data_IF_254228405873
#
_entry.id   IF_254228405873
#
_cell.length_a   1.000
_cell.length_b   1.000
_cell.length_c   1.000
_cell.angle_alpha   90.00
_cell.angle_beta   90.00
_cell.angle_gamma   90.00
#
_symmetry.space_group_name_H-M   'P 1'
#
loop_
_entity.id
_entity.type
_entity.pdbx_description
1 polymer ?
#
# COMPACT_ATOMS: atom_id res chain seq x y z
N UNK A 1 -23.97 -30.47 10.19
CA UNK A 1 -22.89 -29.32 9.78
C UNK A 1 -22.13 -30.04 11.06
N UNK A 2 -20.96 -30.35 10.60
CA UNK A 2 -19.48 -30.54 11.62
C UNK A 2 -18.37 -29.82 11.13
N UNK A 3 -17.78 -28.85 11.89
CA UNK A 3 -16.68 -27.95 11.81
C UNK A 3 -15.32 -29.12 12.32
N UNK A 4 -14.48 -28.59 11.53
CA UNK A 4 -12.92 -29.30 11.48
C UNK A 4 -12.36 -27.44 11.24
N UNK A 5 -11.19 -28.05 12.48
CA UNK A 5 -9.89 -27.44 12.17
C UNK A 5 -8.98 -28.12 11.37
N UNK A 6 -8.36 -27.71 10.55
CA UNK A 6 -7.24 -28.43 9.12
C UNK A 6 -5.84 -27.33 9.47
N UNK A 7 -4.74 -28.38 10.25
CA UNK A 7 -3.85 -27.70 10.25
C UNK A 7 -2.31 -28.91 9.98
N UNK A 8 -1.40 -28.20 8.55
CA UNK A 8 -0.57 -29.19 8.06
C UNK A 8 -1.48 -30.92 7.64
N UNK A 9 -2.25 -30.14 6.90
CA UNK A 9 -3.51 -31.32 6.25
C UNK A 9 -4.24 -32.35 7.12
N UNK A 10 -3.95 -31.96 8.06
CA UNK A 10 -4.80 -32.89 9.32
C UNK A 10 -5.81 -32.48 9.95
N UNK A 11 -7.03 -33.11 10.19
CA UNK A 11 -8.09 -32.31 10.01
C UNK A 11 -8.38 -32.51 11.77
N UNK A 12 -9.02 -32.14 12.63
CA UNK A 12 -9.27 -31.90 14.04
C UNK A 12 -10.50 -31.59 14.09
N UNK A 13 -11.92 -32.33 14.46
CA UNK A 13 -13.01 -31.86 15.17
C UNK A 13 -12.70 -30.85 15.88
N UNK A 14 -14.00 -29.39 15.73
CA UNK A 14 -13.62 -28.21 16.57
C UNK A 14 -14.64 -27.72 16.57
N UNK A 15 -14.62 -26.49 17.65
CA UNK A 15 -15.66 -25.71 17.12
C UNK A 15 -15.12 -24.57 17.24
N UNK A 16 -15.62 -23.50 16.53
CA UNK A 16 -15.09 -22.46 16.53
C UNK A 16 -15.57 -20.81 16.54
N UNK A 17 -15.71 -19.47 16.98
CA UNK A 17 -16.12 -18.90 17.49
C UNK A 17 -15.36 -17.50 17.22
N UNK A 18 -16.09 -16.84 16.02
CA UNK A 18 -15.51 -15.73 15.84
C UNK A 18 -16.14 -13.96 16.29
N UNK A 19 -14.88 -13.13 16.55
CA UNK A 19 -15.03 -12.15 17.51
C UNK A 19 -14.12 -11.35 16.96
N UNK A 20 -14.77 -10.23 15.64
CA UNK A 20 -14.57 -9.07 14.96
C UNK A 20 -13.76 -8.62 15.82
N UNK A 21 -14.27 -8.02 17.07
CA UNK A 21 -13.36 -7.10 17.62
C UNK A 21 -13.57 -7.33 19.24
N UNK A 22 -11.91 -7.97 19.40
CA UNK A 22 -11.34 -8.25 20.76
C UNK A 22 -11.40 -7.34 21.58
N UNK A 23 -12.29 -6.40 22.37
CA UNK A 23 -11.61 -5.53 23.30
C UNK A 23 -10.44 -5.49 24.33
N UNK A 24 -10.78 -7.51 24.78
CA UNK A 24 -9.91 -7.74 25.53
C UNK A 24 -8.04 -8.19 24.77
N UNK A 25 -8.45 -7.99 23.92
CA UNK A 25 -6.53 -8.10 23.42
C UNK A 25 -7.27 -7.14 22.26
N UNK A 26 -6.71 -5.54 22.51
CA UNK A 26 -6.26 -4.57 21.87
C UNK A 26 -7.59 -4.20 20.28
N UNK A 27 -8.79 -4.81 20.69
CA UNK A 27 -9.28 -4.61 19.44
C UNK A 27 -9.30 -5.21 17.96
N UNK A 28 -8.35 -6.42 18.37
CA UNK A 28 -8.28 -7.09 16.95
C UNK A 28 -9.03 -8.14 16.96
N UNK A 29 -9.66 -8.72 15.86
CA UNK A 29 -10.24 -9.91 14.90
C UNK A 29 -9.52 -10.93 15.60
N UNK A 30 -10.65 -12.24 16.40
CA UNK A 30 -10.10 -13.47 16.77
C UNK A 30 -11.48 -14.50 16.45
N UNK A 31 -10.49 -15.52 16.63
CA UNK A 31 -11.18 -16.85 16.91
C UNK A 31 -10.67 -17.98 17.57
N UNK A 32 -11.64 -17.86 18.23
CA UNK A 32 -11.56 -19.07 19.83
C UNK A 32 -12.10 -20.56 19.06
N UNK A 33 -10.95 -21.27 19.12
CA UNK A 33 -11.36 -22.37 18.36
C UNK A 33 -11.29 -23.41 19.93
N UNK A 34 -12.43 -24.52 19.68
CA UNK A 34 -12.58 -25.22 21.01
C UNK A 34 -11.77 -26.81 20.73
N UNK A 35 -11.11 -27.47 21.25
CA UNK A 35 -10.47 -28.93 20.56
C UNK A 35 -10.55 -29.90 21.74
N UNK A 36 -10.99 -31.16 21.64
CA UNK A 36 -10.56 -32.34 22.82
C UNK A 36 -9.65 -32.87 22.31
N UNK A 37 -8.30 -32.30 23.61
CA UNK A 37 -7.32 -33.00 23.35
C UNK A 37 -6.77 -32.11 24.84
N UNK A 38 -5.43 -32.74 25.25
CA UNK A 38 -4.87 -31.78 26.03
C UNK A 38 -4.19 -30.25 25.85
N UNK A 39 -3.86 -29.50 26.80
CA UNK A 39 -3.76 -28.30 26.77
C UNK A 39 -2.25 -28.47 25.75
N UNK A 40 -1.43 -28.84 25.85
CA UNK A 40 0.37 -29.24 25.70
C UNK A 40 -0.04 -29.91 23.82
N UNK A 41 -1.09 -30.47 24.14
CA UNK A 41 -1.42 -30.58 22.32
C UNK A 41 -1.84 -29.74 21.26
N UNK A 42 -2.53 -28.62 22.31
CA UNK A 42 -3.12 -27.70 21.59
C UNK A 42 -1.88 -26.68 21.17
N UNK A 43 -1.37 -26.41 22.21
CA UNK A 43 0.14 -25.87 22.22
C UNK A 43 1.09 -26.02 21.18
N UNK A 44 0.81 -27.45 20.85
CA UNK A 44 2.47 -27.65 19.92
C UNK A 44 1.49 -27.85 18.59
N UNK A 45 0.13 -27.62 18.58
CA UNK A 45 -0.52 -27.68 17.02
C UNK A 45 -0.84 -26.54 16.23
N UNK A 46 -1.09 -25.19 17.45
CA UNK A 46 -1.76 -23.99 17.11
C UNK A 46 -0.48 -22.88 17.50
N UNK A 47 1.21 -23.58 17.17
CA UNK A 47 1.92 -22.23 17.81
C UNK A 47 1.51 -20.83 16.71
N UNK A 48 2.27 -19.49 17.29
CA UNK A 48 2.00 -18.41 16.49
C UNK A 48 2.50 -18.49 14.98
N UNK A 49 2.02 -18.21 14.31
CA UNK A 49 2.31 -18.27 12.23
C UNK A 49 2.26 -19.59 11.89
N UNK A 50 1.22 -20.54 12.66
CA UNK A 50 0.68 -21.60 12.21
C UNK A 50 -0.10 -21.89 10.90
N UNK A 51 -0.26 -21.68 9.98
CA UNK A 51 -1.16 -21.68 9.03
C UNK A 51 -2.37 -22.94 9.56
N UNK A 52 -3.40 -22.49 9.28
CA UNK A 52 -4.77 -23.28 9.32
C UNK A 52 -6.18 -22.68 8.69
N UNK A 53 -6.28 -23.66 8.52
CA UNK A 53 -8.32 -23.31 7.88
C UNK A 53 -9.23 -24.14 8.72
N UNK A 54 -10.50 -23.69 8.15
CA UNK A 54 -11.60 -24.37 9.10
C UNK A 54 -12.15 -25.10 7.54
N UNK A 55 -12.55 -26.08 8.05
CA UNK A 55 -13.38 -27.01 6.94
C UNK A 55 -14.98 -27.54 7.59
N UNK A 56 -15.62 -26.99 7.08
CA UNK A 56 -17.29 -27.05 7.20
C UNK A 56 -18.03 -28.35 6.02
N UNK A 57 -18.21 -29.21 6.89
CA UNK A 57 -19.35 -30.04 5.84
C UNK A 57 -20.41 -30.47 6.22
N UNK A 58 -21.50 -30.19 5.58
CA UNK A 58 -22.83 -30.26 5.67
C UNK A 58 -23.27 -31.04 4.52
N UNK A 59 -24.45 -31.76 5.03
CA UNK A 59 -25.40 -32.58 4.37
C UNK A 59 -26.24 -32.21 2.95
N UNK A 60 -26.52 -32.05 1.96
CA UNK A 60 -26.98 -31.25 0.60
C UNK A 60 -28.18 -32.16 0.19
N UNK A 61 -29.39 -31.94 -0.68
CA UNK A 61 -30.43 -32.53 -1.43
C UNK A 61 -29.49 -32.87 -2.48
N UNK A 62 -29.27 -34.08 -3.16
CA UNK A 62 -28.92 -34.75 -4.46
C UNK A 62 -29.90 -33.60 -5.78
N UNK A 63 -29.74 -33.39 -6.58
CA UNK A 63 -30.86 -32.92 -7.21
C UNK A 63 -30.38 -33.73 -8.77
N UNK A 64 -31.44 -33.77 -9.53
CA UNK A 64 -31.68 -34.42 -10.71
C UNK A 64 -31.29 -33.63 -11.95
N UNK A 65 -30.94 -33.97 -13.02
CA UNK A 65 -31.58 -33.37 -14.10
C UNK A 65 -32.41 -32.38 -14.35
N UNK A 66 -33.24 -32.17 -13.81
CA UNK A 66 -34.71 -31.43 -13.75
C UNK A 66 -34.53 -30.55 -13.26
N UNK A 67 -34.00 -30.86 -11.90
CA UNK A 67 -34.00 -29.52 -10.50
C UNK A 67 -34.49 -30.44 -9.64
N UNK A 68 -34.91 -31.67 -9.64
CA UNK A 68 -35.95 -32.22 -8.60
C UNK A 68 -35.24 -33.16 -7.63
N UNK A 69 -35.47 -33.09 -6.22
CA UNK A 69 -34.72 -33.35 -5.38
C UNK A 69 -34.92 -35.51 -5.50
N UNK A 70 -33.44 -36.11 -5.77
CA UNK A 70 -33.61 -37.78 -5.75
C UNK A 70 -33.74 -38.34 -4.91
N UNK A 71 -33.95 -38.03 -3.27
CA UNK A 71 -34.05 -38.31 -1.99
C UNK A 71 -32.88 -38.58 -1.72
N UNK A 72 -31.83 -38.36 -2.11
CA UNK A 72 -30.78 -39.07 -2.06
C UNK A 72 -29.98 -37.48 -1.71
N UNK A 73 -28.98 -37.77 -0.39
CA UNK A 73 -28.28 -36.57 -0.03
C UNK A 73 -26.57 -36.61 -0.42
N UNK A 74 -25.88 -35.70 -0.76
CA UNK A 74 -24.68 -35.63 -1.01
C UNK A 74 -23.60 -34.61 0.48
N UNK A 75 -22.16 -34.90 0.57
CA UNK A 75 -21.69 -34.38 1.38
C UNK A 75 -21.12 -33.13 0.33
N UNK A 76 -21.18 -31.86 1.09
CA UNK A 76 -20.66 -30.61 0.83
C UNK A 76 -19.43 -30.22 1.72
N UNK A 77 -18.70 -29.53 1.29
CA UNK A 77 -16.95 -29.48 2.22
C UNK A 77 -16.83 -28.02 1.82
N UNK A 78 -16.60 -27.21 2.47
CA UNK A 78 -16.27 -26.20 2.42
C UNK A 78 -14.90 -25.81 3.21
N UNK A 79 -14.10 -25.59 2.81
CA UNK A 79 -12.47 -25.22 3.19
C UNK A 79 -12.49 -23.55 3.17
N UNK A 80 -12.28 -23.04 4.52
CA UNK A 80 -12.02 -21.32 4.45
C UNK A 80 -10.26 -20.94 5.11
N UNK A 81 -9.83 -20.48 4.29
CA UNK A 81 -7.80 -20.31 5.33
C UNK A 81 -8.08 -19.13 6.03
N UNK A 82 -7.61 -19.74 6.67
CA UNK A 82 -7.95 -18.65 8.33
C UNK A 82 -6.52 -18.44 9.21
N UNK A 83 -5.14 -18.75 7.76
CA UNK A 83 -3.78 -18.04 8.23
C UNK A 83 -3.64 -16.55 8.47
N UNK A 84 -4.23 -15.96 8.19
CA UNK A 84 -4.28 -14.37 8.93
C UNK A 84 -4.84 -14.56 10.49
N UNK A 85 -4.83 -15.23 10.71
CA UNK A 85 -5.42 -15.14 12.43
C UNK A 85 -4.07 -16.00 12.92
N UNK A 86 -3.06 -15.06 12.45
CA UNK A 86 -1.44 -16.20 13.18
C UNK A 86 -0.98 -15.84 14.09
N UNK A 87 -1.68 -15.25 15.47
CA UNK A 87 -1.43 -15.00 17.09
C UNK A 87 -1.88 -15.83 17.60
N UNK A 88 -0.81 -16.43 18.35
CA UNK A 88 -1.55 -17.70 19.39
C UNK A 88 -1.85 -16.95 20.84
N UNK A 89 -2.74 -16.74 21.04
CA UNK A 89 -3.07 -16.12 22.49
C UNK A 89 -3.70 -17.40 23.63
N UNK A 90 -4.37 -16.96 24.52
CA UNK A 90 -4.80 -17.55 25.90
C UNK A 90 -5.09 -19.20 25.69
N UNK A 91 -4.47 -20.16 26.12
CA UNK A 91 -5.28 -21.24 25.61
C UNK A 91 -5.83 -22.00 26.97
N UNK A 92 -6.99 -21.85 27.58
CA UNK A 92 -8.21 -22.65 28.47
C UNK A 92 -7.97 -23.85 28.44
N UNK A 93 -8.31 -24.80 29.63
CA UNK A 93 -8.77 -26.09 29.85
C UNK A 93 -9.83 -26.27 30.94
N UNK A 94 -10.90 -26.82 29.98
CA UNK A 94 -12.27 -26.42 30.49
C UNK A 94 -12.75 -28.07 31.04
N UNK A 95 -13.12 -28.28 32.15
CA UNK A 95 -13.68 -29.62 32.97
C UNK A 95 -14.34 -30.79 32.22
N UNK A 96 -14.75 -30.04 31.41
CA UNK A 96 -15.94 -30.85 30.35
C UNK A 96 -14.71 -31.91 29.20
N UNK A 97 -13.49 -31.68 29.09
CA UNK A 97 -12.41 -32.32 28.57
C UNK A 97 -11.93 -31.73 27.49
N UNK A 98 -12.44 -30.59 26.83
CA UNK A 98 -12.08 -29.44 25.90
C UNK A 98 -11.11 -28.54 25.99
N UNK A 99 -10.33 -28.15 25.66
CA UNK A 99 -8.75 -26.85 25.86
C UNK A 99 -9.81 -26.33 24.73
N UNK A 100 -9.49 -24.89 24.93
CA UNK A 100 -9.83 -23.47 23.51
C UNK A 100 -8.31 -22.77 23.82
N UNK A 101 -8.25 -22.46 22.45
CA UNK A 101 -7.31 -21.37 22.34
C UNK A 101 -7.64 -20.38 21.41
N UNK A 102 -7.48 -19.52 22.09
CA UNK A 102 -7.75 -17.61 20.92
C UNK A 102 -6.31 -17.68 19.91
N UNK A 103 -6.88 -17.50 18.33
CA UNK A 103 -6.16 -17.24 17.48
C UNK A 103 -6.53 -15.61 16.86
N UNK A 104 -5.70 -14.58 17.10
CA UNK A 104 -6.12 -13.65 16.48
C UNK A 104 -5.09 -12.82 15.10
N UNK A 105 -5.87 -11.82 14.67
CA UNK A 105 -5.25 -11.20 13.64
C UNK A 105 -4.33 -10.33 14.18
N UNK A 106 -3.16 -10.03 13.45
CA UNK A 106 -1.89 -9.06 13.21
C UNK A 106 -3.07 -7.81 13.49
N UNK A 107 -2.75 -6.71 14.26
CA UNK A 107 -3.42 -5.47 14.18
C UNK A 107 -2.39 -4.49 13.27
N UNK A 108 -3.05 -3.51 12.81
CA UNK A 108 -2.09 -2.96 11.45
C UNK A 108 -0.94 -2.28 12.09
N UNK A 109 -0.88 -2.13 13.17
CA UNK A 109 0.24 -1.78 13.92
C UNK A 109 1.13 -2.61 14.03
N UNK A 110 1.08 -3.63 14.56
CA UNK A 110 1.77 -4.65 14.35
C UNK A 110 2.11 -4.96 13.33
N UNK A 111 1.65 -5.16 12.16
CA UNK A 111 1.92 -5.64 10.73
C UNK A 111 2.86 -4.42 10.36
N UNK A 112 2.56 -3.35 10.54
CA UNK A 112 3.71 -2.16 10.14
C UNK A 112 4.84 -2.76 11.02
N UNK A 113 5.18 -2.41 12.04
CA UNK A 113 6.21 -3.01 12.69
C UNK A 113 6.90 -4.45 12.18
N UNK A 114 6.02 -5.80 11.98
CA UNK A 114 6.51 -6.34 11.24
C UNK A 114 7.33 -6.13 9.76
N UNK A 115 6.89 -5.79 9.12
CA UNK A 115 7.33 -4.85 7.74
C UNK A 115 8.82 -3.83 7.93
N UNK A 116 8.48 -3.11 8.75
CA UNK A 116 10.03 -2.60 9.33
C UNK A 116 10.88 -3.87 9.92
N UNK A 117 10.71 -4.76 10.67
CA UNK A 117 10.99 -6.01 11.20
C UNK A 117 11.74 -6.52 10.06
N UNK A 118 11.47 -6.73 8.81
CA UNK A 118 11.75 -7.92 7.68
C UNK A 118 12.69 -7.02 7.10
N UNK A 119 12.79 -5.70 7.10
CA UNK A 119 13.32 -4.99 6.01
C UNK A 119 14.97 -4.55 6.78
N UNK A 120 14.66 -4.71 8.18
CA UNK A 120 15.91 -3.93 8.93
C UNK A 120 16.52 -5.52 9.38
N UNK A 121 15.91 -6.44 9.47
CA UNK A 121 16.52 -7.68 10.76
C UNK A 121 15.82 -7.54 12.37
N UNK A 122 15.74 -6.48 12.68
CA UNK A 122 15.55 -5.99 13.95
C UNK A 122 14.22 -5.09 14.40
N UNK A 123 13.91 -4.63 15.33
CA UNK A 123 12.51 -4.00 15.74
C UNK A 123 13.54 -2.37 15.96
N UNK A 124 12.97 -1.91 14.97
CA UNK A 124 13.32 -0.71 14.75
C UNK A 124 11.85 0.23 15.79
N UNK A 125 13.03 0.85 16.77
CA UNK A 125 12.16 1.89 17.60
C UNK A 125 11.98 3.15 17.10
N UNK A 126 11.21 4.22 17.27
CA UNK A 126 11.17 5.28 17.26
C UNK A 126 12.27 6.40 17.37
N UNK A 127 12.85 6.15 18.25
CA UNK A 127 13.91 6.86 18.92
C UNK A 127 15.39 6.87 17.84
N UNK A 128 15.16 5.38 17.25
CA UNK A 128 15.77 4.82 16.14
C UNK A 128 15.97 5.32 14.96
N UNK A 129 14.49 5.16 14.79
CA UNK A 129 13.68 5.86 13.32
C UNK A 129 14.80 7.44 13.40
N UNK A 130 14.20 8.51 13.91
CA UNK A 130 14.89 9.34 14.57
C UNK A 130 16.40 9.74 13.69
N UNK A 131 16.95 8.91 14.84
CA UNK A 131 18.39 8.83 14.72
C UNK A 131 18.40 9.10 12.97
N UNK A 132 18.18 7.65 11.86
CA UNK A 132 18.44 7.22 11.15
C UNK A 132 17.96 8.05 9.86
N UNK A 133 17.18 8.92 10.27
CA UNK A 133 16.49 9.83 9.13
C UNK A 133 17.39 10.53 8.75
N UNK A 134 18.31 11.57 8.95
CA UNK A 134 19.58 12.20 8.37
C UNK A 134 20.20 11.52 7.47
N UNK A 135 20.39 10.36 7.80
CA UNK A 135 21.56 8.96 7.55
C UNK A 135 20.36 8.91 6.19
N UNK A 136 19.51 8.66 5.92
CA UNK A 136 18.53 8.20 4.76
C UNK A 136 18.34 9.50 4.59
N UNK A 137 18.24 10.28 4.68
CA UNK A 137 18.51 12.19 3.38
C UNK A 137 19.09 12.11 2.69
N UNK A 138 20.60 11.81 3.22
CA UNK A 138 22.14 12.17 3.08
C UNK A 138 22.14 10.72 2.02
N UNK A 139 21.91 10.06 2.29
CA UNK A 139 21.78 8.65 1.38
C UNK A 139 21.09 9.26 0.13
N UNK A 140 19.42 9.29 0.23
CA UNK A 140 18.83 9.40 -0.60
C UNK A 140 19.46 10.72 -1.93
N UNK A 141 20.33 11.82 -1.09
CA UNK A 141 20.81 12.75 -2.35
C UNK A 141 21.13 12.22 -3.20
N UNK A 142 21.85 10.81 -3.13
CA UNK A 142 22.86 10.83 -4.50
C UNK A 142 21.79 9.31 -5.47
N UNK A 143 20.88 9.82 -5.28
CA UNK A 143 19.84 8.88 -6.29
C UNK A 143 19.63 9.83 -7.59
N UNK A 144 18.84 9.55 -8.49
CA UNK A 144 18.43 9.47 -9.53
C UNK A 144 17.05 10.31 -9.79
N UNK A 145 16.95 11.30 -10.49
CA UNK A 145 15.85 11.65 -10.61
C UNK A 145 14.12 10.65 -10.73
N UNK A 146 14.50 9.74 -11.47
CA UNK A 146 14.02 8.32 -11.88
C UNK A 146 13.60 7.59 -10.11
N UNK A 147 14.62 7.76 -10.02
CA UNK A 147 14.72 6.67 -8.23
C UNK A 147 14.06 7.31 -7.43
N UNK A 148 14.37 8.86 -7.59
CA UNK A 148 13.77 10.08 -6.40
C UNK A 148 12.39 10.28 -6.45
N UNK A 149 11.99 10.20 -7.42
CA UNK A 149 10.28 10.14 -8.15
C UNK A 149 9.53 8.78 -7.52
N UNK A 150 10.15 7.62 -7.38
CA UNK A 150 9.36 6.22 -6.79
C UNK A 150 9.37 6.25 -4.97
N UNK A 151 10.66 7.02 -4.20
CA UNK A 151 10.76 7.18 -3.06
C UNK A 151 10.13 8.78 -2.15
N UNK A 152 9.13 9.20 -2.80
CA UNK A 152 9.26 10.61 -2.52
C UNK A 152 9.66 10.89 -0.81
N UNK A 153 9.03 9.40 -0.18
CA UNK A 153 9.05 9.62 1.93
C UNK A 153 10.68 9.86 2.15
N UNK A 154 11.86 9.11 1.26
CA UNK A 154 13.04 9.37 1.84
C UNK A 154 13.36 10.85 1.38
N UNK A 155 12.72 12.08 0.82
CA UNK A 155 13.73 13.40 0.97
C UNK A 155 12.87 14.25 2.04
N UNK A 156 13.53 14.78 2.56
CA UNK A 156 13.14 15.90 3.33
C UNK A 156 11.92 16.52 3.28
N UNK A 157 11.00 16.80 4.03
CA UNK A 157 9.63 16.94 3.92
C UNK A 157 9.64 18.53 3.96
N UNK A 158 9.27 19.02 3.00
CA UNK A 158 9.24 20.57 2.91
C UNK A 158 8.40 21.51 3.83
N UNK A 159 7.25 21.25 3.99
CA UNK A 159 6.69 21.32 5.41
C UNK A 159 7.53 21.60 7.04
N UNK A 160 8.61 20.83 6.84
CA UNK A 160 9.09 20.47 8.15
C UNK A 160 10.28 21.61 7.62
N UNK A 161 10.72 22.16 6.86
CA UNK A 161 11.76 22.88 6.57
C UNK A 161 11.61 24.58 6.11
N UNK A 162 10.18 24.93 6.83
CA UNK A 162 10.37 26.20 6.72
C UNK A 162 11.05 27.11 7.47
N UNK A 163 11.49 28.11 7.11
CA UNK A 163 12.83 28.96 6.71
C UNK A 163 14.14 28.41 6.87
N UNK A 164 14.00 27.64 6.23
CA UNK A 164 15.39 27.19 5.79
C UNK A 164 16.01 27.98 4.41
N UNK A 165 17.20 28.14 3.62
CA UNK A 165 17.53 28.39 2.54
C UNK A 165 17.92 26.95 1.92
N UNK A 166 17.32 26.96 0.90
CA UNK A 166 17.86 25.76 0.06
C UNK A 166 18.25 26.81 -1.37
N UNK A 167 19.03 25.90 -1.80
CA UNK A 167 19.90 25.98 -3.19
C UNK A 167 19.44 25.65 -4.84
N UNK A 168 19.42 26.26 -5.45
CA UNK A 168 19.75 24.86 -7.11
C UNK A 168 19.62 23.52 -6.76
N UNK A 169 19.08 22.85 -6.89
CA UNK A 169 19.02 21.38 -7.38
C UNK A 169 18.77 20.48 -5.82
N UNK A 170 18.85 21.73 -5.13
CA UNK A 170 17.99 20.80 -3.58
C UNK A 170 16.32 20.53 -4.10
N UNK A 171 16.52 19.41 -2.66
CA UNK A 171 14.65 18.71 -3.58
C UNK A 171 14.53 18.33 -2.12
N UNK A 172 13.02 18.78 -2.20
CA UNK A 172 12.09 18.00 -0.96
C UNK A 172 11.03 17.69 -1.19
N UNK A 173 10.30 16.83 -0.33
CA UNK A 173 8.95 16.23 -0.60
C UNK A 173 7.58 16.99 -0.12
N UNK A 174 6.69 17.05 -0.98
CA UNK A 174 5.62 17.79 -0.51
C UNK A 174 4.34 16.98 -1.42
N UNK A 175 3.40 17.67 -0.80
CA UNK A 175 2.29 17.05 -0.83
C UNK A 175 1.11 17.72 -2.17
N UNK A 176 0.70 17.32 -3.41
CA UNK A 176 -0.16 17.88 -3.90
C UNK A 176 -1.73 18.38 -3.29
N UNK A 177 -2.35 18.82 -4.51
CA UNK A 177 -3.67 19.32 -3.99
C UNK A 177 -4.33 18.14 -3.88
N UNK A 178 -4.13 16.95 -4.37
CA UNK A 178 -4.50 15.88 -4.41
C UNK A 178 -4.21 14.91 -3.32
N UNK A 179 -3.35 15.44 -2.86
CA UNK A 179 -3.14 14.46 -1.51
C UNK A 179 -1.94 13.51 -1.88
N UNK A 180 -1.16 13.68 -3.17
CA UNK A 180 -0.34 12.77 -3.44
C UNK A 180 1.35 13.59 -3.19
N UNK A 181 1.95 12.49 -2.34
CA UNK A 181 3.73 12.80 -2.41
C UNK A 181 4.38 13.33 -3.55
N UNK A 182 5.42 13.97 -3.82
CA UNK A 182 5.81 14.39 -5.14
C UNK A 182 7.18 14.55 -3.95
N UNK A 183 8.38 14.42 -5.02
CA UNK A 183 9.73 15.20 -4.89
C UNK A 183 9.94 16.35 -5.93
N UNK A 184 10.26 17.44 -5.24
CA UNK A 184 10.31 18.56 -6.46
C UNK A 184 11.88 19.09 -6.30
N UNK A 185 12.38 19.44 -7.03
CA UNK A 185 13.63 20.27 -7.29
C UNK A 185 13.81 21.60 -6.90
N UNK A 186 14.75 22.37 -6.68
CA UNK A 186 14.58 24.17 -6.88
C UNK A 186 15.16 24.34 -8.05
N UNK A 187 14.54 24.78 -8.78
CA UNK A 187 14.83 25.24 -10.01
C UNK A 187 16.69 25.97 -10.22
N UNK A 188 16.87 25.74 -11.74
CA UNK A 188 18.30 26.77 -11.70
C UNK A 188 18.27 28.32 -11.62
N UNK A 189 18.92 28.70 -10.45
CA UNK A 189 18.90 30.30 -9.95
C UNK A 189 17.90 30.92 -9.31
N UNK A 190 17.21 29.69 -8.71
CA UNK A 190 16.66 29.89 -8.28
C UNK A 190 16.36 29.62 -6.40
N UNK A 191 17.23 29.78 -5.88
CA UNK A 191 17.51 29.61 -4.36
C UNK A 191 17.06 30.57 -3.53
N UNK A 192 16.31 30.17 -2.78
CA UNK A 192 15.47 30.75 -1.44
C UNK A 192 15.32 30.40 -0.46
N UNK A 193 14.74 31.17 0.50
CA UNK A 193 14.14 30.97 1.87
C UNK A 193 12.82 30.21 1.72
N UNK A 194 13.04 28.83 2.39
CA UNK A 194 11.37 28.29 2.12
C UNK A 194 10.63 29.16 3.15
N UNK A 195 9.28 29.35 2.50
CA UNK A 195 7.98 30.25 3.77
C UNK A 195 6.44 29.66 3.27
N UNK A 196 6.25 29.57 4.53
CA UNK A 196 5.18 28.38 4.46
C UNK A 196 3.78 28.40 3.32
N UNK A 197 3.87 29.83 2.86
CA UNK A 197 2.76 30.48 1.63
C UNK A 197 2.99 29.67 0.31
N UNK A 198 4.47 29.30 0.21
CA UNK A 198 5.16 28.80 -1.08
C UNK A 198 5.50 27.51 -1.20
N UNK A 199 4.32 26.84 -1.09
CA UNK A 199 5.02 25.34 -1.35
C UNK A 199 5.65 24.72 -2.83
N UNK A 200 5.67 23.78 -2.65
CA UNK A 200 6.41 23.29 -4.01
C UNK A 200 5.51 22.70 -5.31
N UNK A 201 4.13 22.61 -4.60
CA UNK A 201 3.41 22.50 -5.91
C UNK A 201 2.64 23.33 -6.70
N UNK A 202 2.57 24.54 -5.77
CA UNK A 202 1.82 25.86 -5.68
C UNK A 202 3.43 26.64 -6.46
N UNK A 203 4.57 27.09 -6.83
CA UNK A 203 5.39 27.47 -6.60
C UNK A 203 6.12 26.99 -8.07
N UNK A 204 6.14 26.64 -9.44
CA UNK A 204 6.85 26.26 -10.07
C UNK A 204 7.33 27.04 -10.95
N UNK A 205 7.32 28.57 -10.00
CA UNK A 205 8.57 29.18 -11.14
C UNK A 205 9.51 28.90 -9.91
N UNK A 206 10.02 28.29 -8.96
CA UNK A 206 10.61 28.03 -7.93
C UNK A 206 11.25 26.45 -7.54
N UNK A 207 9.89 25.41 -8.54
CA UNK A 207 10.24 24.21 -8.09
C UNK A 207 9.79 23.38 -9.18
N UNK A 208 10.39 22.11 -9.33
CA UNK A 208 10.26 21.58 -10.57
C UNK A 208 9.86 20.26 -9.89
N UNK A 209 8.81 20.00 -10.48
CA UNK A 209 8.12 18.08 -10.06
C UNK A 209 9.12 17.44 -10.69
N UNK A 210 9.52 16.28 -9.82
CA UNK A 210 10.29 15.20 -10.44
C UNK A 210 9.20 14.25 -10.34
N UNK A 211 9.19 13.68 -11.84
CA UNK A 211 8.29 12.39 -11.71
C UNK A 211 9.08 11.11 -12.26
N UNK A 212 8.02 10.13 -11.83
CA UNK A 212 8.50 8.65 -12.12
C UNK A 212 8.94 8.37 -13.87
N UNK A 213 10.14 7.92 -14.44
CA UNK A 213 10.41 7.55 -15.42
C UNK A 213 9.34 6.65 -16.10
N UNK A 214 8.68 7.69 -17.36
CA UNK A 214 7.47 7.05 -18.11
C UNK A 214 7.92 6.90 -19.21
N UNK A 215 7.59 5.98 -20.43
CA UNK A 215 8.36 6.29 -21.99
C UNK A 215 7.57 7.28 -22.66
N UNK A 216 6.64 7.62 -22.33
CA UNK A 216 5.55 9.26 -22.57
C UNK A 216 5.11 8.79 -24.05
N UNK A 217 4.52 7.27 -24.18
CA UNK A 217 3.74 6.83 -24.87
C UNK A 217 2.39 6.42 -24.58
N UNK A 218 1.42 6.56 -26.00
CA UNK A 218 -0.07 6.34 -25.17
C UNK A 218 -0.32 5.13 -24.44
N UNK A 219 0.22 4.37 -24.01
CA UNK A 219 0.16 2.74 -23.54
C UNK A 219 0.95 3.40 -22.16
N UNK A 220 1.96 4.07 -21.90
CA UNK A 220 2.59 4.36 -20.62
C UNK A 220 2.85 6.01 -20.83
N UNK A 221 1.65 6.94 -20.25
CA UNK A 221 2.15 7.98 -21.11
C UNK A 221 2.64 8.62 -19.25
N UNK A 222 3.13 9.97 -19.61
CA UNK A 222 3.96 10.43 -18.55
C UNK A 222 2.77 10.98 -17.58
N UNK A 223 2.19 10.94 -16.15
CA UNK A 223 1.58 12.04 -15.49
C UNK A 223 2.21 13.40 -15.67
N UNK A 224 0.80 14.59 -16.29
CA UNK A 224 1.21 15.74 -16.27
C UNK A 224 1.26 16.68 -14.53
N UNK A 225 2.08 17.55 -14.96
CA UNK A 225 1.90 18.49 -13.31
C UNK A 225 2.45 19.78 -13.86
N UNK A 226 1.64 21.00 -13.05
CA UNK A 226 1.54 22.11 -13.23
C UNK A 226 3.47 22.50 -13.05
N UNK A 227 3.87 23.51 -13.28
CA UNK A 227 5.49 23.73 -13.21
C UNK A 227 6.43 22.78 -14.08
N UNK A 228 5.74 21.62 -14.78
CA UNK A 228 6.52 20.21 -14.92
C UNK A 228 7.46 20.87 -16.61
N UNK A 229 8.57 20.29 -17.02
CA UNK A 229 9.16 20.06 -18.36
C UNK A 229 8.53 19.02 -19.14
N UNK A 230 7.84 19.54 -20.09
CA UNK A 230 7.22 18.72 -21.04
C UNK A 230 8.60 18.85 -22.03
N UNK A 231 8.17 17.23 -22.97
CA UNK A 231 9.42 17.23 -24.11
C UNK A 231 8.13 17.03 -25.11
N UNK A 232 8.08 17.59 -26.06
CA UNK A 232 7.55 17.51 -27.45
C UNK A 232 7.27 16.62 -28.02
N UNK A 233 6.11 15.92 -28.42
CA UNK A 233 6.36 14.44 -29.21
C UNK A 233 5.87 13.51 -28.00
N UNK A 234 5.65 13.58 -27.12
CA UNK A 234 5.41 12.80 -26.01
C UNK A 234 3.75 12.89 -25.00
N UNK A 235 3.59 12.07 -24.78
CA UNK A 235 2.07 11.75 -24.40
C UNK A 235 2.16 11.97 -23.00
N UNK A 236 0.92 12.85 -22.90
CA UNK A 236 1.19 13.31 -21.01
C UNK A 236 -0.29 12.95 -20.30
N UNK A 237 -1.07 12.03 -19.59
CA UNK A 237 -1.93 12.30 -18.85
C UNK A 237 -2.03 13.63 -17.56
N UNK A 238 -3.27 13.79 -18.19
CA UNK A 238 -3.97 15.19 -17.41
C UNK A 238 -4.34 14.80 -15.94
N UNK A 239 -3.79 15.04 -14.56
CA UNK A 239 -4.50 14.49 -13.35
C UNK A 239 -5.99 15.03 -12.85
N UNK A 240 -6.13 15.85 -13.86
CA UNK A 240 -7.64 16.41 -13.44
C UNK A 240 -8.46 16.30 -13.76
N UNK A 241 -8.38 16.10 -15.31
CA UNK A 241 -9.96 15.20 -16.02
C UNK A 241 -9.30 13.98 -16.57
N UNK A 242 -8.55 13.32 -16.42
CA UNK A 242 -7.78 11.88 -16.90
C UNK A 242 -7.70 11.73 -18.11
N UNK A 243 -7.27 12.29 -18.97
CA UNK A 243 -7.82 12.49 -20.22
C UNK A 243 -6.14 12.65 -20.91
N UNK A 244 -5.94 12.08 -21.93
CA UNK A 244 -4.59 11.63 -22.79
C UNK A 244 -4.29 12.81 -23.78
N UNK A 245 -3.17 13.43 -23.26
CA UNK A 245 -2.56 14.27 -24.59
C UNK A 245 -1.09 14.56 -24.69
N UNK A 246 -1.30 14.69 -26.20
CA UNK A 246 0.48 14.90 -27.22
C UNK A 246 0.84 16.07 -27.09
N UNK A 247 2.40 16.44 -26.53
CA UNK A 247 2.54 17.92 -26.41
C UNK A 247 3.09 17.60 -27.70
N UNK A 248 2.38 18.80 -28.41
CA UNK A 248 2.55 19.51 -29.43
C UNK A 248 2.55 20.66 -29.88
N UNK A 249 3.44 21.60 -30.59
CA UNK A 249 3.14 23.17 -31.36
C UNK A 249 3.44 22.98 -32.88
N UNK A 250 2.86 23.40 -33.69
CA UNK A 250 3.36 24.08 -34.63
C UNK A 250 4.77 24.65 -34.61
N UNK A 251 5.63 23.76 -35.62
CA UNK A 251 7.13 24.71 -35.86
C UNK A 251 8.44 23.95 -34.74
N UNK A 252 7.71 23.49 -33.93
CA UNK A 252 8.71 22.55 -32.79
C UNK A 252 9.03 21.61 -32.91
N UNK A 253 10.11 21.00 -33.09
CA UNK A 253 10.70 19.59 -33.31
C UNK A 253 10.76 18.63 -32.44
N UNK A 254 10.28 17.34 -32.64
CA UNK A 254 10.45 16.30 -31.38
C UNK A 254 11.63 15.85 -30.41
N UNK A 255 11.49 16.11 -29.51
CA UNK A 255 12.20 15.53 -28.33
C UNK A 255 12.70 17.47 -27.80
N UNK A 256 12.37 18.53 -28.47
CA UNK A 256 12.52 19.61 -27.42
C UNK A 256 11.79 19.86 -26.19
N UNK A 257 12.06 20.64 -25.35
CA UNK A 257 11.92 20.95 -24.37
C UNK A 257 11.30 22.52 -23.88
N UNK A 258 9.83 22.10 -22.89
CA UNK A 258 9.32 23.52 -22.39
C UNK A 258 8.78 23.65 -20.88
N UNK A 259 9.03 24.53 -20.22
CA UNK A 259 8.47 24.08 -18.72
C UNK A 259 7.44 24.94 -19.32
N UNK A 260 5.81 24.41 -18.51
CA UNK A 260 4.50 25.17 -18.24
C UNK A 260 4.45 25.02 -17.32
N UNK A 261 3.64 26.12 -16.88
CA UNK A 261 2.74 25.86 -15.60
C UNK A 261 1.22 26.10 -15.18
N UNK A 262 0.98 25.32 -16.36
CA UNK A 262 -0.49 24.95 -16.74
C UNK A 262 -0.24 23.61 -17.17
N UNK A 263 -1.85 22.89 -16.30
CA UNK A 263 -2.11 21.20 -17.28
C UNK A 263 -2.52 21.00 -19.10
N UNK A 264 -1.85 19.85 -19.57
CA UNK A 264 -2.63 19.90 -21.04
C UNK A 264 -4.04 20.29 -20.81
N UNK A 265 -4.78 19.68 -20.49
CA UNK A 265 -6.21 20.13 -20.49
C UNK A 265 -6.43 21.71 -21.14
N UNK A 266 -5.84 22.85 -20.02
CA UNK A 266 -6.10 24.07 -20.39
C UNK A 266 -5.09 24.66 -21.53
N UNK A 267 -4.21 23.86 -22.06
CA UNK A 267 -3.37 24.33 -23.66
C UNK A 267 -3.92 23.77 -24.69
N UNK A 268 -5.29 23.15 -25.11
CA UNK A 268 -5.25 22.20 -25.97
C UNK A 268 -5.32 23.36 -27.23
N UNK A 269 -5.00 22.99 -28.32
CA UNK A 269 -4.57 23.99 -29.11
C UNK A 269 -3.44 24.87 -29.29
N UNK A 270 -2.00 25.21 -28.39
CA UNK A 270 -1.45 25.97 -28.11
C UNK A 270 -0.25 24.56 -28.41
N UNK A 271 -0.51 23.90 -26.87
CA UNK A 271 1.20 23.00 -26.71
C UNK A 271 0.71 21.19 -26.74
N UNK A 272 -1.24 21.80 -26.52
CA UNK A 272 -1.32 20.23 -26.68
C UNK A 272 -1.95 19.90 -27.55
N UNK A 273 -2.93 18.47 -27.83
CA UNK A 273 -3.66 18.30 -28.29
C UNK A 273 -3.98 16.67 -27.49
N UNK A 274 -5.34 16.63 -27.55
CA UNK A 274 -6.80 15.92 -26.69
C UNK A 274 -5.88 14.18 -27.51
N UNK A 275 -5.38 13.35 -27.38
CA UNK A 275 -5.41 11.99 -27.85
C UNK A 275 -6.71 11.47 -28.15
N UNK A 276 -7.25 10.80 -29.06
CA UNK A 276 -7.98 10.13 -29.67
C UNK A 276 -7.21 8.99 -29.16
N UNK A 277 -8.20 7.67 -27.97
CA UNK A 277 -7.88 6.45 -27.78
C UNK A 277 -9.01 5.88 -29.07
#
# INVERSE_FOLDING_TARGET
MSIYVKVNNTEYPATVNGNLVDRNWNGRDTKTIYLTMSYDAVAALLPDNTPWSIVQRDTAPKYDEQGQPTGETKEVVNECDNSEYSLSGAITDHRDGTVSIKMGKPTEAETAVGAVVALTGEVVTMARAAELRPVIEQASASLSDGEAAKSPELFPRWADHIGETVKPGDRRSDMDESGVLHVYRVNKGQGHTTQENWPPHSTPAMWTIINVDHAGTQDDPISAARGMEYTYGLYYKDPEDTKLYLCERIGEQSGNKITLQYLPHELVGQYFKEATV
#
